data_IF_175859770155
#
_entry.id   IF_175859770155
#
_cell.length_a   1.000
_cell.length_b   1.000
_cell.length_c   1.000
_cell.angle_alpha   90.00
_cell.angle_beta   90.00
_cell.angle_gamma   90.00
#
_symmetry.space_group_name_H-M   'P 1'
#
loop_
_entity.id
_entity.type
_entity.pdbx_description
1 polymer ?
#
# COMPACT_ATOMS: atom_id res chain seq x y z
N UNK A 1 -48.81 -23.67 -3.40
CA UNK A 1 -47.94 -23.24 -2.28
C UNK A 1 -46.81 -23.94 -2.11
N UNK A 2 -45.78 -23.53 -2.92
CA UNK A 2 -44.26 -24.20 -2.60
C UNK A 2 -43.20 -23.31 -3.11
N UNK A 3 -43.24 -21.53 -3.57
CA UNK A 3 -42.21 -20.84 -3.60
C UNK A 3 -42.38 -19.85 -2.36
N UNK A 4 -43.12 -20.30 -1.41
CA UNK A 4 -42.85 -19.15 -0.29
C UNK A 4 -41.51 -19.03 0.92
N UNK A 5 -40.91 -19.95 0.43
CA UNK A 5 -39.55 -20.28 1.39
C UNK A 5 -38.55 -19.55 1.08
N UNK A 6 -38.18 -19.27 -0.39
CA UNK A 6 -36.55 -18.71 -0.91
C UNK A 6 -36.68 -17.52 -0.33
N UNK A 7 -37.50 -16.69 0.03
CA UNK A 7 -37.58 -15.19 0.52
C UNK A 7 -37.23 -14.63 1.93
N UNK A 8 -36.73 -15.51 2.45
CA UNK A 8 -36.29 -15.82 3.88
C UNK A 8 -34.47 -16.13 4.28
N UNK A 9 -33.80 -15.71 3.51
CA UNK A 9 -31.95 -15.90 3.71
C UNK A 9 -31.75 -14.95 3.48
N UNK A 10 -32.09 -13.78 2.81
CA UNK A 10 -31.45 -12.24 2.57
C UNK A 10 -31.64 -11.16 3.72
N UNK A 11 -32.18 -11.42 4.81
CA UNK A 11 -32.08 -10.47 6.02
C UNK A 11 -31.61 -10.92 7.18
N UNK A 12 -30.02 -10.72 7.21
CA UNK A 12 -29.14 -10.76 8.20
C UNK A 12 -27.56 -10.28 7.86
N UNK A 13 -27.74 -9.67 7.21
CA UNK A 13 -25.78 -9.09 6.84
C UNK A 13 -25.68 -8.13 8.21
N UNK A 14 -24.86 -8.33 9.24
CA UNK A 14 -24.65 -7.58 10.11
C UNK A 14 -24.69 -6.48 9.33
N UNK A 15 -25.00 -5.45 10.05
CA UNK A 15 -24.56 -4.32 9.08
C UNK A 15 -23.51 -3.51 10.44
N UNK A 16 -22.67 -4.41 10.18
CA UNK A 16 -21.47 -4.08 11.43
C UNK A 16 -20.08 -4.93 10.94
N UNK A 17 -20.01 -4.64 9.84
CA UNK A 17 -18.37 -4.45 9.06
C UNK A 17 -18.00 -3.40 9.15
N UNK A 18 -17.28 -2.86 10.54
CA UNK A 18 -16.10 -2.09 10.42
C UNK A 18 -15.61 -1.98 8.78
N UNK A 19 -15.43 -1.21 7.79
CA UNK A 19 -14.66 -1.39 7.12
C UNK A 19 -13.24 -1.25 6.98
N UNK A 20 -12.55 -2.34 6.95
CA UNK A 20 -10.93 -2.94 7.04
C UNK A 20 -10.69 -1.99 5.98
N UNK A 21 -9.44 -1.48 6.64
CA UNK A 21 -8.43 -0.98 5.49
C UNK A 21 -8.16 -1.85 4.41
N UNK A 22 -8.30 -1.51 2.83
CA UNK A 22 -7.79 -2.50 2.10
C UNK A 22 -6.50 -1.58 1.12
N UNK A 23 -5.70 -2.15 0.94
CA UNK A 23 -4.57 -1.92 -0.07
C UNK A 23 -4.35 -2.74 -1.06
N UNK A 24 -3.98 -2.08 -2.52
CA UNK A 24 -4.09 -2.75 -3.53
C UNK A 24 -2.83 -2.15 -4.10
N UNK A 25 -2.21 -2.48 -4.45
CA UNK A 25 -0.74 -2.12 -5.09
C UNK A 25 -1.15 -2.38 -6.97
N UNK A 26 -0.90 -1.82 -7.61
CA UNK A 26 -0.94 -1.87 -9.18
C UNK A 26 0.69 -1.11 -9.22
N UNK A 27 0.96 -1.40 -11.46
CA UNK A 27 1.69 -0.90 -11.44
C UNK A 27 2.48 -2.03 -12.90
N UNK A 28 4.00 -1.93 -13.44
CA UNK A 28 4.11 -2.52 -14.56
C UNK A 28 4.65 -4.07 -13.70
N UNK A 29 4.71 -5.55 -14.00
CA UNK A 29 5.12 -6.43 -13.76
C UNK A 29 6.91 -6.91 -14.28
N UNK A 30 6.54 -6.21 -15.25
CA UNK A 30 8.42 -6.16 -15.82
C UNK A 30 8.96 -4.43 -15.86
N UNK A 31 10.26 -4.43 -16.08
CA UNK A 31 10.46 -3.41 -16.28
C UNK A 31 12.38 -2.83 -16.70
N UNK A 32 12.67 -2.45 -17.85
CA UNK A 32 13.59 -2.79 -18.20
C UNK A 32 14.87 -1.99 -17.44
N UNK A 33 16.11 -2.49 -17.50
CA UNK A 33 16.99 -1.71 -16.60
C UNK A 33 16.88 -0.83 -17.22
N UNK A 34 17.52 0.27 -15.77
CA UNK A 34 18.29 1.79 -16.57
C UNK A 34 16.44 2.35 -16.59
N UNK A 35 15.56 2.75 -16.64
CA UNK A 35 14.28 2.90 -16.55
C UNK A 35 13.46 3.16 -15.30
N UNK A 36 12.50 3.75 -15.69
CA UNK A 36 11.43 4.36 -14.26
C UNK A 36 10.35 3.01 -13.86
N UNK A 37 10.35 2.17 -12.55
CA UNK A 37 9.47 1.94 -11.74
C UNK A 37 8.50 2.88 -11.30
N UNK A 38 7.05 2.67 -11.81
CA UNK A 38 5.62 3.62 -11.61
C UNK A 38 5.20 2.44 -10.52
N UNK A 39 4.87 2.96 -9.06
CA UNK A 39 3.72 1.80 -8.53
C UNK A 39 2.41 2.73 -7.75
N UNK A 40 0.99 2.10 -8.26
CA UNK A 40 0.11 2.84 -7.38
C UNK A 40 -0.20 2.25 -6.03
N UNK A 41 -0.35 2.76 -5.53
CA UNK A 41 -1.46 1.64 -4.21
C UNK A 41 -2.84 2.54 -3.91
N UNK A 42 -4.27 2.01 -4.01
CA UNK A 42 -4.98 1.90 -3.82
C UNK A 42 -5.70 2.03 -2.58
N UNK A 43 -6.22 2.93 -2.03
CA UNK A 43 -6.91 2.66 -0.50
C UNK A 43 -8.24 2.93 -0.48
N UNK A 44 -9.33 1.61 -0.16
CA UNK A 44 -10.48 1.44 0.04
C UNK A 44 -10.96 1.24 1.45
N UNK A 45 -12.01 1.81 2.35
CA UNK A 45 -11.98 1.61 3.49
C UNK A 45 -11.55 1.99 4.92
N UNK A 46 -10.84 3.33 4.21
CA UNK A 46 -10.02 4.45 5.03
C UNK A 46 -10.37 5.35 3.54
N UNK A 47 -9.66 6.78 4.19
CA UNK A 47 -8.99 7.80 3.63
C UNK A 47 -7.36 8.42 3.77
N UNK A 48 -6.75 9.23 2.64
CA UNK A 48 -5.37 8.92 2.44
C UNK A 48 -5.80 10.55 3.07
N UNK A 49 -6.73 11.59 3.28
CA UNK A 49 -6.99 12.87 3.86
C UNK A 49 -6.64 12.50 5.39
N UNK A 50 -7.01 11.37 6.21
CA UNK A 50 -7.00 10.88 7.12
C UNK A 50 -5.72 10.73 8.12
N UNK A 51 -5.00 11.85 9.09
CA UNK A 51 -3.75 12.19 9.23
C UNK A 51 -2.99 10.61 9.46
N UNK A 52 -2.52 10.02 8.74
CA UNK A 52 -1.72 8.96 8.67
C UNK A 52 -0.34 8.77 7.54
N UNK A 53 0.71 7.52 7.97
CA UNK A 53 1.37 7.39 7.67
C UNK A 53 1.62 6.38 6.44
N UNK A 54 2.01 6.28 4.92
CA UNK A 54 1.70 5.76 4.17
C UNK A 54 3.00 5.04 3.48
N UNK A 55 3.34 3.96 3.21
CA UNK A 55 4.77 3.45 3.40
C UNK A 55 4.73 2.60 2.10
N UNK A 56 6.12 2.96 1.60
CA UNK A 56 6.78 1.68 0.62
C UNK A 56 7.30 0.63 0.99
N UNK A 57 7.43 -0.96 0.94
CA UNK A 57 8.20 -1.61 1.87
C UNK A 57 8.70 -2.75 0.30
N UNK A 58 9.69 -3.43 0.09
CA UNK A 58 9.75 -4.38 -0.86
C UNK A 58 10.49 -5.48 -0.14
N UNK A 59 10.09 -6.72 -0.46
CA UNK A 59 10.84 -7.82 -0.28
C UNK A 59 11.69 -8.73 -1.09
N UNK A 60 13.05 -8.22 -1.42
CA UNK A 60 13.52 -9.26 -2.91
C UNK A 60 13.81 -10.34 -2.20
N UNK A 61 13.86 -11.23 -3.27
CA UNK A 61 14.32 -12.85 -2.53
C UNK A 61 15.53 -12.69 -1.71
N UNK A 62 16.97 -11.82 -1.78
CA UNK A 62 17.96 -11.84 -1.34
C UNK A 62 18.17 -11.50 0.25
N UNK A 63 17.21 -10.54 0.10
CA UNK A 63 17.48 -9.38 1.27
C UNK A 63 15.96 -9.55 2.61
N UNK A 64 15.08 -9.73 2.14
CA UNK A 64 13.70 -10.20 3.18
C UNK A 64 13.26 -8.64 2.74
N UNK A 65 12.76 -8.06 3.82
CA UNK A 65 11.88 -7.34 4.18
C UNK A 65 13.10 -5.76 3.84
N UNK A 66 12.92 -4.47 3.39
CA UNK A 66 13.45 -3.53 2.85
C UNK A 66 12.49 -2.52 2.76
N UNK A 67 12.22 -1.08 4.12
CA UNK A 67 11.98 -0.27 4.01
C UNK A 67 11.91 0.87 2.94
N UNK A 68 11.22 1.41 2.18
CA UNK A 68 11.56 2.44 0.77
C UNK A 68 11.41 3.93 1.49
N UNK A 69 10.52 4.21 1.81
CA UNK A 69 9.75 5.17 2.69
C UNK A 69 8.23 5.42 2.45
N UNK A 70 8.11 7.03 3.34
CA UNK A 70 6.64 6.82 3.54
C UNK A 70 6.77 8.28 3.34
N UNK A 71 5.02 8.28 3.18
CA UNK A 71 4.74 10.01 2.96
C UNK A 71 3.34 9.87 4.01
N UNK A 72 3.25 11.19 4.76
CA UNK A 72 2.23 11.59 5.16
C UNK A 72 0.89 12.53 4.54
N UNK A 73 -0.09 12.20 5.29
CA UNK A 73 -1.17 12.94 4.84
C UNK A 73 -1.09 14.46 4.40
N UNK A 74 -0.26 14.93 5.10
CA UNK A 74 0.38 16.75 4.52
C UNK A 74 1.44 16.53 3.22
N UNK A 75 1.75 15.69 2.95
CA UNK A 75 2.82 15.23 2.03
C UNK A 75 4.43 15.27 2.44
N UNK A 76 4.54 15.74 3.51
CA UNK A 76 5.70 15.28 4.04
C UNK A 76 6.39 13.78 3.98
N UNK A 77 7.35 13.74 3.34
CA UNK A 77 7.81 12.19 2.80
C UNK A 77 9.45 11.85 3.90
N UNK A 78 9.73 11.07 4.12
CA UNK A 78 10.81 10.38 4.34
C UNK A 78 11.41 8.81 3.57
N UNK A 79 12.53 8.87 3.14
CA UNK A 79 13.15 8.02 2.75
C UNK A 79 14.24 6.89 2.88
N UNK A 80 14.02 5.80 2.37
CA UNK A 80 15.10 4.70 2.99
C UNK A 80 16.51 6.00 2.49
N UNK A 81 18.01 6.08 3.21
CA UNK A 81 19.16 7.08 2.91
C UNK A 81 19.58 6.12 2.06
N UNK A 82 19.45 4.87 2.09
CA UNK A 82 20.15 3.87 0.41
C UNK A 82 19.64 4.19 -0.86
N UNK A 83 18.25 4.62 -0.74
CA UNK A 83 17.47 5.08 -1.91
C UNK A 83 17.23 6.24 -2.45
N UNK A 84 17.41 7.30 -1.52
CA UNK A 84 16.53 9.07 -1.35
C UNK A 84 17.16 9.25 -2.59
N UNK A 85 17.86 9.04 -3.66
CA UNK A 85 18.67 9.61 -4.76
C UNK A 85 18.19 8.81 -5.69
N UNK A 86 17.01 8.55 -6.14
CA UNK A 86 15.81 7.37 -6.90
C UNK A 86 15.09 7.38 -6.62
N UNK A 87 14.76 7.79 -5.76
CA UNK A 87 12.80 7.20 -5.01
C UNK A 87 12.18 8.97 -5.01
N UNK A 88 10.82 8.37 -5.36
CA UNK A 88 9.81 9.63 -5.34
C UNK A 88 8.78 8.89 -4.91
N UNK A 89 7.86 9.83 -3.53
CA UNK A 89 6.64 9.04 -2.97
C UNK A 89 5.63 10.33 -3.26
N UNK A 90 4.26 9.95 -3.85
CA UNK A 90 3.58 11.14 -4.10
C UNK A 90 2.12 10.45 -3.59
N UNK A 91 1.47 11.90 -3.24
CA UNK A 91 -0.14 11.41 -2.87
C UNK A 91 -0.95 12.09 -3.47
N UNK A 92 -2.53 11.28 -4.03
CA UNK A 92 -3.41 11.66 -4.62
C UNK A 92 -4.71 11.54 -3.69
N UNK A 93 -4.94 12.18 -3.29
CA UNK A 93 -6.03 12.58 -2.33
C UNK A 93 -7.25 12.58 -3.31
N UNK A 94 -7.59 12.68 -3.96
CA UNK A 94 -8.18 12.84 -4.95
C UNK A 94 -9.16 11.42 -5.29
N UNK A 95 -7.94 10.63 -6.03
CA UNK A 95 -8.41 9.52 -6.18
C UNK A 95 -7.93 8.46 -5.05
N UNK A 96 -7.84 8.92 -3.82
CA UNK A 96 -7.37 8.10 -2.26
C UNK A 96 -6.32 7.25 -3.12
N UNK A 97 -5.27 7.49 -3.59
CA UNK A 97 -4.29 6.96 -3.54
C UNK A 97 -2.53 7.29 -3.84
N UNK A 98 -1.73 6.66 -3.08
CA UNK A 98 -0.05 7.54 -3.34
C UNK A 98 0.77 6.15 -4.02
N UNK A 99 1.45 7.28 -4.36
CA UNK A 99 2.56 6.10 -5.62
C UNK A 99 4.22 6.86 -5.24
N UNK A 100 4.32 5.21 -5.68
CA UNK A 100 6.21 4.99 -5.78
C UNK A 100 6.58 5.48 -7.40
N UNK A 101 7.76 6.07 -7.63
CA UNK A 101 8.70 6.25 -8.24
C UNK A 101 9.70 5.94 -8.20
N UNK A 102 10.15 4.69 -8.45
CA UNK A 102 12.19 4.68 -8.34
C UNK A 102 12.80 4.78 -9.67
N UNK A 103 13.54 5.32 -9.91
CA UNK A 103 14.41 6.06 -11.21
C UNK A 103 15.29 4.75 -11.15
N UNK A 104 16.06 4.80 -12.65
CA UNK A 104 17.60 4.32 -13.27
C UNK A 104 16.99 2.84 -12.31
N UNK A 105 15.97 1.47 -12.57
CA UNK A 105 16.25 0.40 -11.98
C UNK A 105 17.16 -0.75 -12.17
N UNK A 106 17.52 -1.15 -11.07
CA UNK A 106 18.32 -2.60 -11.57
C UNK A 106 18.21 -3.89 -11.60
N UNK A 107 18.75 -5.14 -11.69
CA UNK A 107 18.29 -6.00 -11.27
C UNK A 107 18.20 -6.59 -9.87
N UNK A 108 18.39 -6.02 -8.89
CA UNK A 108 18.60 -5.64 -7.40
C UNK A 108 17.63 -4.78 -6.70
N UNK A 109 17.02 -3.97 -8.04
CA UNK A 109 15.38 -3.75 -7.55
C UNK A 109 13.75 -4.99 -7.94
N UNK A 110 14.38 -6.20 -8.51
CA UNK A 110 13.34 -7.14 -8.38
C UNK A 110 12.71 -7.70 -7.04
N UNK A 111 11.49 -7.31 -6.72
CA UNK A 111 11.44 -7.55 -5.79
C UNK A 111 9.53 -7.96 -5.51
N UNK A 112 9.13 -8.05 -4.07
CA UNK A 112 7.77 -8.12 -4.43
C UNK A 112 7.50 -6.59 -3.62
N UNK A 113 6.61 -5.38 -3.93
CA UNK A 113 6.12 -4.23 -3.70
C UNK A 113 5.23 -4.15 -2.84
N UNK A 114 5.63 -3.99 -1.48
CA UNK A 114 3.85 -3.63 -0.46
C UNK A 114 4.04 -2.46 -0.65
N UNK A 115 2.82 -1.89 -0.33
CA UNK A 115 2.29 -0.51 0.26
C UNK A 115 1.39 -1.00 1.78
N UNK A 116 1.65 0.15 2.80
CA UNK A 116 1.21 -0.22 4.44
C UNK A 116 0.84 0.93 4.89
N UNK A 117 -0.15 1.09 5.54
CA UNK A 117 -0.41 2.08 6.58
C UNK A 117 0.31 1.94 8.00
N UNK A 118 0.58 2.45 8.42
CA UNK A 118 1.49 2.92 9.77
C UNK A 118 0.39 3.38 11.01
N UNK A 119 0.13 2.69 11.85
CA UNK A 119 -1.45 3.57 12.76
C UNK A 119 -0.72 2.31 14.45
N UNK A 120 -0.40 2.77 15.37
CA UNK A 120 -0.21 2.22 16.63
C UNK A 120 -2.12 2.35 17.80
N UNK A 121 -2.56 1.55 17.70
CA UNK A 121 -3.62 1.32 18.30
C UNK A 121 -3.77 0.80 20.02
N UNK A 122 -4.42 1.40 20.78
CA UNK A 122 -4.49 1.35 22.09
C UNK A 122 -5.55 1.51 22.83
N UNK A 123 -6.48 0.70 23.61
CA UNK A 123 -7.23 0.89 24.42
C UNK A 123 -8.71 1.14 23.18
N UNK A 124 -8.32 0.12 21.71
CA UNK A 124 -9.06 0.35 20.90
C UNK A 124 -9.00 1.40 20.12
N UNK A 125 -8.36 2.60 20.48
CA UNK A 125 -8.27 4.12 19.74
C UNK A 125 -7.08 3.91 18.45
N UNK A 126 -7.18 4.19 17.39
CA UNK A 126 -5.78 4.23 16.52
C UNK A 126 -5.71 5.40 16.08
N UNK A 127 -4.42 5.64 16.92
CA UNK A 127 -3.16 7.02 16.74
C UNK A 127 -2.28 6.31 15.29
N UNK A 128 -2.05 7.68 14.54
CA UNK A 128 -0.81 7.63 13.46
C UNK A 128 0.50 7.26 14.26
N UNK A 129 1.39 6.52 13.60
CA UNK A 129 2.69 6.14 13.92
C UNK A 129 3.45 5.72 12.72
N UNK A 130 5.03 6.60 13.09
CA UNK A 130 5.76 5.81 11.13
C UNK A 130 6.51 4.49 11.71
N UNK A 131 6.22 4.18 13.00
CA UNK A 131 7.24 3.23 13.74
C UNK A 131 5.92 1.98 12.96
N UNK A 132 4.67 1.79 13.39
CA UNK A 132 3.76 0.35 13.65
C UNK A 132 2.95 0.01 12.27
N UNK A 133 3.92 -0.88 11.42
CA UNK A 133 3.25 -0.98 9.85
C UNK A 133 2.00 -2.10 10.73
N UNK A 134 0.65 -1.55 10.21
CA UNK A 134 -0.83 -2.52 10.48
C UNK A 134 -1.21 -3.20 9.14
N UNK A 135 -1.63 -2.54 8.74
CA UNK A 135 -2.00 -3.05 7.39
C UNK A 135 -1.40 -2.83 6.41
N UNK A 136 -0.93 -4.14 5.44
CA UNK A 136 -0.16 -4.37 4.23
C UNK A 136 -1.03 -4.59 3.46
N UNK A 137 -0.68 -4.46 2.10
CA UNK A 137 -1.63 -4.51 0.74
C UNK A 137 -1.09 -6.27 0.64
N UNK A 138 -1.49 -7.26 -0.58
CA UNK A 138 -1.54 -8.57 -1.06
C UNK A 138 0.06 -8.06 -1.94
N UNK A 139 0.62 -7.20 -2.22
CA UNK A 139 1.85 -6.58 -2.98
C UNK A 139 2.24 -7.07 -4.67
N UNK A 140 2.98 -6.92 -5.18
CA UNK A 140 2.65 -7.02 -6.63
C UNK A 140 4.00 -7.16 -6.78
N UNK A 141 4.60 -8.38 -7.55
CA UNK A 141 5.70 -9.06 -7.87
C UNK A 141 6.64 -7.59 -9.12
N UNK A 142 7.85 -7.32 -9.46
CA UNK A 142 7.85 -6.93 -10.19
C UNK A 142 9.34 -7.07 -10.07
N UNK A 143 9.45 -7.41 -11.77
CA UNK A 143 10.68 -7.72 -12.14
C UNK A 143 11.75 -6.95 -13.09
N UNK A 144 13.17 -6.55 -12.96
CA UNK A 144 13.73 -5.93 -13.88
C UNK A 144 14.83 -6.97 -14.86
N UNK A 145 14.38 -6.83 -15.79
CA UNK A 145 14.98 -7.50 -16.67
C UNK A 145 15.07 -7.01 -18.63
N UNK A 146 16.01 -7.53 -18.85
CA UNK A 146 16.08 -7.23 -20.32
C UNK A 146 15.16 -7.87 -21.04
#
# INVERSE_FOLDING_TARGET
MKHLWFFLLLVAAPRWVLSQVHLQESGPGLVKPSGTLSLTCSVSGGSLTSGNWWNWVRQSPEKGLEWIGEIFHSGSTNYNPSLKSRVSISVDKSKNQFSLKLQSVTAADTAVYYCARATFCANGVCHPSPYYLRSWGQGILVTVSS
#
